data_IF_619786476206
#
_entry.id   IF_619786476206
#
_cell.length_a   1.000
_cell.length_b   1.000
_cell.length_c   1.000
_cell.angle_alpha   90.00
_cell.angle_beta   90.00
_cell.angle_gamma   90.00
#
_symmetry.space_group_name_H-M   'P 1'
#
loop_
_entity.id
_entity.type
_entity.pdbx_description
1 polymer ?
#
# COMPACT_ATOMS: atom_id res chain seq x y z
N UNK A 1 17.25 -42.22 5.22
CA UNK A 1 16.24 -41.30 6.06
C UNK A 1 15.35 -40.82 5.26
N UNK A 2 14.47 -40.95 5.17
CA UNK A 2 13.24 -40.02 4.45
C UNK A 2 12.86 -38.94 4.72
N UNK A 3 13.14 -38.21 4.46
CA UNK A 3 12.15 -36.74 4.91
C UNK A 3 10.81 -36.59 3.89
N UNK A 4 9.69 -36.49 4.98
CA UNK A 4 8.79 -36.32 4.79
C UNK A 4 8.57 -34.93 4.90
N UNK A 5 8.34 -34.22 3.31
CA UNK A 5 8.17 -33.07 3.38
C UNK A 5 6.40 -32.63 3.39
N UNK A 6 6.00 -31.88 4.59
CA UNK A 6 4.87 -31.84 5.16
C UNK A 6 4.60 -30.55 3.92
N UNK A 7 3.39 -30.98 2.95
CA UNK A 7 2.53 -30.08 2.47
C UNK A 7 2.22 -28.99 2.91
N UNK A 8 2.81 -27.58 3.21
CA UNK A 8 1.84 -26.20 4.00
C UNK A 8 1.15 -26.13 2.84
N UNK A 9 -0.47 -25.90 3.17
CA UNK A 9 -1.15 -25.88 2.53
C UNK A 9 -0.96 -24.21 2.32
N UNK A 10 -0.32 -23.64 1.21
CA UNK A 10 -0.53 -22.43 1.03
C UNK A 10 -1.97 -21.67 1.28
N UNK A 11 -1.63 -20.55 2.27
CA UNK A 11 -2.77 -19.88 2.87
C UNK A 11 -3.42 -19.06 1.92
N UNK A 12 -4.95 -19.17 1.04
CA UNK A 12 -5.12 -18.37 -0.11
C UNK A 12 -5.19 -16.70 0.36
N UNK A 13 -4.44 -16.13 -0.19
CA UNK A 13 -4.70 -14.83 -0.07
C UNK A 13 -6.12 -14.17 -0.56
N UNK A 14 -6.46 -13.50 0.36
CA UNK A 14 -8.00 -13.09 0.44
C UNK A 14 -8.01 -12.04 -0.67
N UNK A 15 -8.51 -11.95 -1.75
CA UNK A 15 -8.99 -10.88 -2.88
C UNK A 15 -10.38 -10.25 -2.42
N UNK A 16 -11.12 -10.61 -1.49
CA UNK A 16 -12.15 -9.15 -0.75
C UNK A 16 -12.04 -9.12 0.23
N UNK A 17 -11.79 -7.92 0.55
CA UNK A 17 -11.51 -7.05 1.57
C UNK A 17 -12.73 -5.94 1.66
N UNK A 18 -13.05 -6.25 3.02
CA UNK A 18 -14.31 -5.61 4.27
C UNK A 18 -12.92 -4.64 5.32
N UNK A 19 -14.00 -3.03 5.15
CA UNK A 19 -13.26 -2.19 5.62
C UNK A 19 -14.66 -1.75 6.50
N UNK A 20 -14.48 -1.34 7.85
CA UNK A 20 -15.32 -0.33 8.70
C UNK A 20 -15.35 1.21 8.65
N UNK A 21 -15.94 1.74 7.95
CA UNK A 21 -15.44 3.03 7.85
C UNK A 21 -17.01 3.60 9.85
N UNK A 22 -16.41 4.69 10.66
CA UNK A 22 -17.17 5.58 11.47
C UNK A 22 -17.69 6.71 11.17
N UNK A 23 -18.90 7.12 10.97
CA UNK A 23 -19.60 8.65 10.69
C UNK A 23 -20.64 8.54 11.39
N UNK A 24 -19.83 9.63 12.65
CA UNK A 24 -21.05 9.42 13.97
C UNK A 24 -21.37 8.25 15.10
N UNK A 25 -22.67 7.74 14.76
CA UNK A 25 -22.94 6.88 15.41
C UNK A 25 -23.38 6.07 14.14
N UNK A 26 -23.06 5.78 13.31
CA UNK A 26 -23.02 4.95 11.86
C UNK A 26 -22.07 3.96 11.40
N UNK A 27 -21.57 2.66 11.53
CA UNK A 27 -20.92 1.94 10.90
C UNK A 27 -21.03 2.05 9.58
N UNK A 28 -20.47 2.19 8.65
CA UNK A 28 -21.02 1.88 7.17
C UNK A 28 -19.61 0.63 6.68
N UNK A 29 -19.97 -0.01 6.24
CA UNK A 29 -19.51 -1.27 6.07
C UNK A 29 -19.08 -1.21 4.51
N UNK A 30 -17.86 -0.81 4.17
CA UNK A 30 -17.28 -1.38 2.51
C UNK A 30 -16.63 -2.41 2.37
N UNK A 31 -17.63 -3.04 1.24
CA UNK A 31 -16.79 -4.47 0.53
C UNK A 31 -16.13 -4.09 -0.68
N UNK A 32 -15.06 -4.52 -1.05
CA UNK A 32 -14.21 -4.58 -2.37
C UNK A 32 -13.88 -5.90 -2.94
N UNK A 33 -14.40 -6.44 -3.87
CA UNK A 33 -14.06 -7.74 -4.41
C UNK A 33 -13.11 -7.43 -5.67
N UNK A 34 -12.03 -7.69 -5.44
CA UNK A 34 -10.81 -7.59 -6.42
C UNK A 34 -10.01 -8.70 -7.09
N UNK A 35 -11.21 -9.63 -6.57
CA UNK A 35 -10.73 -10.89 -7.17
C UNK A 35 -10.80 -10.88 -8.91
N UNK A 36 -11.53 -10.31 -9.73
CA UNK A 36 -11.11 -10.53 -11.24
C UNK A 36 -10.20 -9.83 -11.96
N UNK A 37 -9.47 -8.92 -10.59
CA UNK A 37 -7.66 -8.35 -11.47
C UNK A 37 -6.72 -9.49 -10.34
N UNK A 38 -6.05 -9.40 -9.45
CA UNK A 38 -5.70 -9.80 -8.36
C UNK A 38 -5.99 -11.43 -8.19
N UNK A 39 -6.67 -12.10 -8.32
CA UNK A 39 -6.35 -14.02 -8.53
C UNK A 39 -6.54 -14.21 -9.68
N UNK A 40 -5.48 -15.13 -9.68
CA UNK A 40 -5.33 -16.06 -10.78
C UNK A 40 -5.88 -17.26 -10.91
N UNK A 41 -7.11 -17.60 -11.82
CA UNK A 41 -8.01 -18.52 -11.37
C UNK A 41 -7.00 -20.42 -12.38
N UNK A 42 -7.47 -21.08 -12.16
CA UNK A 42 -6.41 -22.12 -12.38
C UNK A 42 -7.15 -22.80 -13.11
N UNK A 43 -8.51 -22.64 -13.61
CA UNK A 43 -9.26 -23.32 -14.78
C UNK A 43 -9.34 -22.49 -16.27
N UNK A 44 -8.72 -21.53 -16.08
CA UNK A 44 -8.24 -20.22 -17.17
C UNK A 44 -7.30 -20.75 -17.66
N UNK A 45 -6.98 -21.27 -18.37
CA UNK A 45 -5.65 -21.64 -18.84
C UNK A 45 -4.77 -20.43 -20.22
N UNK A 46 -6.37 -19.21 -20.50
CA UNK A 46 -5.95 -18.63 -21.18
C UNK A 46 -5.33 -16.76 -19.98
N UNK A 47 -5.69 -17.45 -18.58
CA UNK A 47 -5.61 -16.61 -17.63
C UNK A 47 -4.11 -16.14 -17.28
N UNK A 48 -3.81 -14.68 -17.29
CA UNK A 48 -2.53 -14.22 -16.97
C UNK A 48 -1.84 -14.85 -15.56
N UNK A 49 -0.58 -15.35 -15.53
CA UNK A 49 -0.20 -15.37 -14.25
C UNK A 49 0.62 -14.43 -13.34
N UNK A 50 0.94 -13.46 -14.05
CA UNK A 50 1.47 -11.97 -13.92
C UNK A 50 1.11 -11.16 -14.56
N UNK A 51 1.05 -9.57 -14.18
CA UNK A 51 1.20 -8.50 -14.80
C UNK A 51 2.39 -7.66 -14.83
N UNK A 52 2.80 -7.12 -15.83
CA UNK A 52 3.90 -6.56 -15.85
C UNK A 52 3.57 -5.34 -16.14
N UNK A 53 4.44 -4.24 -15.84
CA UNK A 53 4.86 -2.57 -15.49
C UNK A 53 5.96 -2.06 -16.26
N UNK A 54 6.02 -1.58 -17.47
CA UNK A 54 7.29 -1.43 -18.14
C UNK A 54 7.43 0.22 -17.84
N UNK A 55 8.69 0.92 -17.19
CA UNK A 55 9.21 2.68 -17.31
C UNK A 55 10.46 2.14 -18.11
N UNK A 56 10.59 3.28 -18.59
CA UNK A 56 12.07 3.67 -19.41
C UNK A 56 12.24 5.09 -18.89
N UNK A 57 13.63 5.42 -18.54
CA UNK A 57 14.10 6.09 -18.26
C UNK A 57 15.37 6.30 -19.39
N UNK A 58 15.66 8.09 -19.96
CA UNK A 58 16.54 7.89 -20.68
C UNK A 58 17.86 8.32 -19.65
N UNK A 59 18.85 7.26 -19.99
CA UNK A 59 20.43 7.47 -18.90
C UNK A 59 21.47 7.27 -19.43
N UNK A 60 21.67 8.77 -20.46
CA UNK A 60 22.88 8.28 -21.64
C UNK A 60 24.10 8.09 -21.46
N UNK A 61 24.88 7.21 -22.33
CA UNK A 61 24.46 6.79 -23.61
C UNK A 61 23.79 5.56 -23.39
N UNK A 62 23.03 5.21 -22.76
CA UNK A 62 21.97 4.31 -21.87
C UNK A 62 20.50 4.34 -22.18
N UNK A 63 19.79 3.35 -22.29
CA UNK A 63 18.17 3.56 -21.70
C UNK A 63 17.88 2.63 -20.67
N UNK A 64 17.45 2.76 -19.65
CA UNK A 64 17.01 2.34 -18.23
C UNK A 64 15.67 1.88 -18.19
N UNK A 65 15.87 0.30 -17.88
CA UNK A 65 14.08 -0.10 -18.18
C UNK A 65 13.83 -0.87 -16.98
N UNK A 66 12.37 -0.20 -16.22
CA UNK A 66 12.52 -1.11 -15.49
C UNK A 66 11.42 -1.71 -15.27
N UNK A 67 11.34 -3.20 -14.89
CA UNK A 67 10.27 -4.27 -15.10
C UNK A 67 9.51 -4.52 -13.65
N UNK A 68 8.15 -4.08 -13.49
CA UNK A 68 7.84 -4.68 -12.39
C UNK A 68 6.93 -6.16 -12.79
N UNK A 69 7.28 -7.38 -12.32
CA UNK A 69 6.34 -8.60 -12.52
C UNK A 69 5.41 -8.47 -11.32
N UNK A 70 4.32 -8.60 -11.35
CA UNK A 70 3.28 -8.85 -10.52
C UNK A 70 2.35 -9.87 -10.49
N UNK A 71 3.34 -11.37 -9.39
CA UNK A 71 2.43 -12.28 -9.34
C UNK A 71 0.46 -12.19 -9.01
N UNK A 72 -0.32 -12.92 -9.64
CA UNK A 72 -1.58 -12.96 -9.44
C UNK A 72 -1.69 -13.92 -7.71
N UNK A 73 -2.50 -13.60 -7.08
CA UNK A 73 -3.04 -14.14 -6.30
C UNK A 73 -2.94 -15.91 -6.23
N UNK A 74 -2.82 -16.48 -5.58
CA UNK A 74 -3.09 -18.17 -5.38
C UNK A 74 -2.19 -18.34 -6.98
N UNK A 75 -1.19 -17.73 -7.35
CA UNK A 75 -0.57 -18.41 -8.35
C UNK A 75 1.21 -19.04 -7.58
N UNK A 76 1.37 -19.08 -6.53
CA UNK A 76 2.61 -19.13 -6.01
C UNK A 76 3.48 -18.18 -6.09
N UNK A 77 3.69 -17.25 -6.17
CA UNK A 77 4.30 -16.36 -6.78
C UNK A 77 5.16 -16.14 -8.19
N UNK A 78 6.09 -15.38 -8.28
CA UNK A 78 6.71 -15.30 -9.64
C UNK A 78 7.31 -16.41 -10.20
N UNK A 79 6.90 -16.98 -11.40
CA UNK A 79 7.75 -18.77 -11.87
C UNK A 79 9.23 -18.14 -12.45
N UNK A 80 10.15 -18.58 -11.86
CA UNK A 80 11.63 -18.46 -12.29
C UNK A 80 12.04 -18.84 -13.37
N UNK A 81 12.85 -18.00 -14.36
CA UNK A 81 13.07 -18.52 -15.64
C UNK A 81 14.50 -19.27 -16.07
N UNK A 82 14.41 -20.61 -15.88
CA UNK A 82 15.25 -21.68 -15.98
C UNK A 82 16.54 -21.37 -16.81
N UNK A 83 16.54 -20.41 -17.80
CA UNK A 83 17.64 -19.87 -18.70
C UNK A 83 18.64 -19.07 -17.97
N UNK A 84 17.82 -18.03 -17.45
CA UNK A 84 19.04 -17.24 -16.46
C UNK A 84 19.37 -17.57 -14.99
N UNK A 85 20.80 -17.29 -14.56
CA UNK A 85 21.44 -17.73 -13.08
C UNK A 85 20.56 -17.23 -12.62
N UNK A 86 20.61 -17.94 -10.85
CA UNK A 86 19.32 -17.57 -9.29
C UNK A 86 19.73 -16.18 -9.24
N UNK A 87 20.94 -15.42 -9.11
CA UNK A 87 21.26 -14.14 -9.02
C UNK A 87 20.97 -13.30 -9.91
N UNK A 88 19.77 -13.18 -11.16
CA UNK A 88 19.48 -12.35 -11.56
C UNK A 88 18.24 -12.52 -11.92
N UNK A 89 17.75 -13.17 -11.07
CA UNK A 89 16.19 -13.13 -10.63
C UNK A 89 15.70 -13.10 -9.07
N UNK A 90 14.51 -12.52 -8.69
CA UNK A 90 14.22 -12.56 -7.90
C UNK A 90 13.59 -14.14 -7.27
N UNK A 91 13.81 -14.45 -6.08
CA UNK A 91 14.06 -15.72 -5.26
C UNK A 91 12.67 -16.61 -5.73
N UNK A 92 12.51 -17.46 -5.25
CA UNK A 92 11.05 -18.51 -5.32
C UNK A 92 9.70 -17.66 -4.44
N UNK A 93 9.02 -17.53 -4.00
CA UNK A 93 7.93 -17.13 -3.61
C UNK A 93 7.81 -15.49 -4.00
N UNK A 94 8.82 -14.88 -4.36
CA UNK A 94 8.55 -13.70 -4.50
C UNK A 94 6.99 -13.08 -5.54
N UNK A 95 6.37 -12.64 -4.89
CA UNK A 95 5.06 -11.97 -5.54
C UNK A 95 5.13 -10.72 -6.32
N UNK A 96 5.92 -9.87 -5.87
CA UNK A 96 6.51 -8.73 -6.69
C UNK A 96 7.97 -8.53 -6.83
N UNK A 97 8.29 -8.52 -7.95
CA UNK A 97 10.07 -8.05 -8.18
C UNK A 97 9.90 -7.13 -9.31
N UNK A 98 11.09 -6.18 -9.23
CA UNK A 98 11.35 -5.23 -10.05
C UNK A 98 13.01 -5.59 -10.60
N UNK A 99 12.75 -5.86 -11.59
CA UNK A 99 13.83 -5.93 -12.39
C UNK A 99 14.92 -4.63 -13.19
N UNK A 100 15.66 -4.00 -12.83
CA UNK A 100 16.34 -3.00 -13.76
C UNK A 100 17.49 -3.35 -14.93
N UNK A 101 17.28 -2.90 -16.18
CA UNK A 101 17.64 -3.24 -16.97
C UNK A 101 18.16 -2.07 -17.82
N UNK A 102 19.23 -2.23 -18.10
CA UNK A 102 20.07 -0.93 -18.83
C UNK A 102 20.51 -1.85 -20.60
N UNK A 103 19.98 -1.05 -21.19
CA UNK A 103 20.35 -1.11 -22.85
C UNK A 103 21.31 -0.18 -23.68
N UNK A 104 22.07 -0.56 -24.67
CA UNK A 104 22.46 0.88 -25.19
C UNK A 104 21.56 0.81 -26.90
N UNK A 105 21.26 1.40 -26.73
CA UNK A 105 19.77 1.57 -27.77
C UNK A 105 20.71 1.55 -29.27
N UNK A 106 22.19 2.42 -28.68
CA UNK A 106 23.14 2.15 -30.48
C UNK A 106 23.81 1.51 -30.93
N UNK A 107 23.87 0.41 -29.87
CA UNK A 107 24.57 -0.76 -30.23
C UNK A 107 23.70 -2.09 -29.68
N UNK A 108 23.05 -2.10 -31.34
CA UNK A 108 21.90 -3.81 -30.85
C UNK A 108 22.70 -4.84 -30.68
N UNK A 109 24.18 -4.86 -31.01
CA UNK A 109 24.63 -6.38 -30.64
C UNK A 109 24.79 -6.48 -29.17
N UNK A 110 24.87 -5.38 -28.86
CA UNK A 110 25.20 -5.55 -27.12
C UNK A 110 24.19 -6.32 -26.09
N UNK A 111 24.42 -7.21 -25.26
CA UNK A 111 23.18 -7.66 -24.96
C UNK A 111 22.12 -6.64 -23.63
N UNK A 112 21.32 -7.13 -23.13
CA UNK A 112 20.53 -5.84 -22.07
C UNK A 112 21.65 -6.19 -21.05
N UNK A 113 21.79 -5.53 -20.13
CA UNK A 113 22.40 -6.04 -18.75
C UNK A 113 21.05 -5.56 -18.00
N UNK A 114 21.18 -6.92 -16.80
CA UNK A 114 20.71 -6.76 -15.46
C UNK A 114 21.24 -6.45 -14.62
N UNK A 115 21.16 -4.62 -14.01
CA UNK A 115 21.78 -4.35 -13.23
C UNK A 115 21.12 -4.66 -11.60
N UNK A 116 19.74 -4.68 -11.51
CA UNK A 116 19.57 -4.57 -10.23
C UNK A 116 17.98 -5.67 -10.15
N UNK A 117 17.88 -6.60 -9.26
CA UNK A 117 16.56 -7.27 -9.35
C UNK A 117 16.25 -7.02 -7.41
N UNK A 118 15.21 -6.33 -7.29
CA UNK A 118 14.59 -6.28 -6.26
C UNK A 118 13.47 -6.90 -5.86
N UNK A 119 13.17 -8.13 -4.58
CA UNK A 119 11.71 -8.53 -4.15
C UNK A 119 11.16 -7.78 -3.46
N UNK A 120 10.07 -7.15 -3.83
CA UNK A 120 9.86 -5.98 -3.65
C UNK A 120 8.63 -6.57 -2.18
N UNK A 121 7.83 -7.38 -2.90
CA UNK A 121 7.09 -8.43 -1.96
C UNK A 121 7.39 -9.76 -1.89
N UNK A 122 7.02 -10.52 -1.06
CA UNK A 122 6.80 -12.09 -1.13
C UNK A 122 5.60 -12.72 -0.57
N UNK A 123 4.94 -14.12 -0.90
CA UNK A 123 3.97 -14.32 -0.09
C UNK A 123 4.65 -15.13 1.26
N UNK A 124 5.95 -15.13 1.55
CA UNK A 124 5.83 -15.14 3.09
C UNK A 124 5.87 -14.13 4.08
N UNK A 125 5.85 -13.40 4.05
CA UNK A 125 5.57 -12.09 4.58
C UNK A 125 3.93 -11.64 4.70
N UNK A 126 3.29 -12.08 5.52
CA UNK A 126 2.01 -11.99 5.64
C UNK A 126 0.51 -11.84 4.78
N UNK A 127 -0.44 -11.67 4.50
CA UNK A 127 -1.82 -11.41 3.88
C UNK A 127 -1.75 -9.44 3.67
N UNK A 128 -1.63 -9.14 2.24
CA UNK A 128 -1.97 -7.75 2.30
C UNK A 128 -2.69 -6.83 3.01
N UNK A 129 -1.82 -6.20 3.45
CA UNK A 129 -3.06 -4.88 4.79
C UNK A 129 -3.98 -4.04 3.70
N UNK A 130 -4.73 -4.33 4.50
CA UNK A 130 -5.85 -3.10 3.30
C UNK A 130 -6.16 -1.78 4.60
N UNK A 131 -6.25 -0.05 4.25
CA UNK A 131 -6.62 0.72 4.64
C UNK A 131 -7.70 1.52 3.48
N UNK A 132 -8.46 2.28 4.45
CA UNK A 132 -8.94 3.26 3.77
C UNK A 132 -8.09 4.72 3.80
N UNK A 133 -7.73 5.38 2.88
CA UNK A 133 -6.65 6.47 2.92
C UNK A 133 -8.52 7.46 2.35
N UNK A 134 -8.17 9.12 2.79
CA UNK A 134 -9.04 10.24 2.06
C UNK A 134 -7.82 10.78 1.69
N UNK A 135 -8.44 11.08 0.68
CA UNK A 135 -7.84 12.46 -0.29
C UNK A 135 -8.73 13.77 0.25
N UNK A 136 -7.74 14.66 0.24
CA UNK A 136 -7.70 15.73 0.29
C UNK A 136 -8.87 16.24 -1.21
N UNK A 137 -9.43 15.86 -2.11
CA UNK A 137 -11.02 15.99 -2.59
C UNK A 137 -12.38 16.40 -1.75
N UNK A 138 -12.47 17.03 -2.04
CA UNK A 138 -13.92 17.84 -1.92
C UNK A 138 -15.10 17.16 -1.68
N UNK A 139 -14.94 16.27 -2.40
CA UNK A 139 -15.80 15.13 -2.47
C UNK A 139 -15.70 13.87 -1.50
N UNK A 140 -15.04 13.98 -0.32
CA UNK A 140 -14.89 13.40 0.89
C UNK A 140 -14.63 12.26 0.39
N UNK A 141 -14.29 11.50 -0.78
CA UNK A 141 -14.27 9.98 -1.16
C UNK A 141 -12.83 9.55 -0.37
N UNK A 142 -13.13 8.22 -0.11
CA UNK A 142 -12.02 7.22 0.65
C UNK A 142 -11.58 6.46 -0.07
N UNK A 143 -10.22 6.04 -0.44
CA UNK A 143 -9.59 5.68 -1.34
C UNK A 143 -9.22 4.08 -1.07
N UNK A 144 -9.33 2.89 -1.31
CA UNK A 144 -8.58 1.57 -0.92
C UNK A 144 -7.33 1.52 -1.03
N UNK A 145 -6.11 1.01 0.01
CA UNK A 145 -5.31 1.32 -0.18
C UNK A 145 -4.47 -0.46 -0.21
N UNK A 146 -3.59 -0.72 -1.08
CA UNK A 146 -3.63 -2.26 -0.03
C UNK A 146 -1.60 -2.00 0.05
N UNK A 147 -1.22 -3.03 0.88
CA UNK A 147 -0.07 -2.85 1.31
C UNK A 147 0.28 -4.11 1.21
N UNK A 148 1.70 -4.59 0.50
CA UNK A 148 1.89 -6.08 0.08
C UNK A 148 3.36 -5.89 0.77
N UNK A 149 4.01 -6.42 2.06
CA UNK A 149 5.07 -6.65 2.58
C UNK A 149 5.89 -7.54 1.75
N UNK A 150 7.47 -7.01 2.19
CA UNK A 150 8.86 -7.65 1.41
C UNK A 150 9.75 -8.05 2.21
N UNK A 151 10.83 -9.11 2.40
CA UNK A 151 12.05 -8.81 3.38
C UNK A 151 12.65 -7.16 3.32
N UNK A 152 14.08 -7.78 3.06
CA UNK A 152 14.97 -6.39 3.01
C UNK A 152 15.85 -6.81 1.89
N UNK A 153 16.39 -5.53 1.35
CA UNK A 153 16.94 -5.25 -0.25
C UNK A 153 18.08 -4.06 0.69
N UNK A 154 19.43 -4.30 0.60
CA UNK A 154 20.15 -3.39 0.93
C UNK A 154 20.19 -2.95 1.80
N UNK A 155 19.30 -3.46 3.37
CA UNK A 155 19.70 -2.88 4.59
C UNK A 155 18.03 -1.96 4.41
N UNK A 156 17.32 -2.30 3.46
CA UNK A 156 15.75 -1.23 3.41
C UNK A 156 14.63 -2.40 3.33
N UNK A 157 13.80 -1.94 4.41
CA UNK A 157 12.47 -2.98 3.96
C UNK A 157 11.83 -2.65 2.43
N UNK A 158 11.52 -3.80 1.81
CA UNK A 158 10.65 -3.63 0.64
C UNK A 158 9.12 -3.66 1.07
N UNK A 159 8.43 -2.51 0.34
CA UNK A 159 7.10 -3.29 0.30
C UNK A 159 6.17 -2.65 -0.85
N UNK A 160 5.44 -3.01 -0.96
CA UNK A 160 4.32 -2.24 -2.17
C UNK A 160 2.97 -1.89 -2.00
N UNK A 161 3.06 -0.53 -2.49
CA UNK A 161 1.47 -0.23 -2.49
C UNK A 161 1.15 0.24 -3.39
N UNK A 162 -0.24 -0.31 -3.44
CA UNK A 162 -1.29 -0.13 -4.50
C UNK A 162 -2.71 0.69 -3.86
N UNK A 163 -2.86 2.01 -4.89
CA UNK A 163 -4.09 2.75 -4.66
C UNK A 163 -5.13 2.39 -5.56
N UNK A 164 -6.28 2.13 -5.45
CA UNK A 164 -7.37 1.09 -6.27
C UNK A 164 -8.43 2.64 -5.93
N UNK A 165 -8.24 2.81 -7.34
CA UNK A 165 -9.44 4.24 -7.95
C UNK A 165 -10.35 4.00 -8.28
N UNK A 166 -11.81 3.90 -7.35
CA UNK A 166 -13.19 3.76 -8.32
C UNK A 166 -13.18 4.53 -9.88
N UNK A 167 -13.59 3.09 -10.91
CA UNK A 167 -13.76 3.82 -12.29
C UNK A 167 -13.92 3.10 -12.70
N UNK A 168 -15.85 3.17 -12.73
CA UNK A 168 -16.83 2.63 -13.15
C UNK A 168 -17.00 2.52 -14.75
N UNK A 169 -16.06 3.18 -15.57
CA UNK A 169 -15.99 2.83 -16.96
C UNK A 169 -14.99 2.24 -17.17
N UNK A 170 -14.11 1.66 -16.55
CA UNK A 170 -12.78 0.77 -16.58
C UNK A 170 -13.45 -0.30 -17.43
N UNK A 171 -12.61 -1.37 -18.04
CA UNK A 171 -12.75 -2.62 -18.26
C UNK A 171 -12.56 -3.47 -17.07
N UNK A 172 -13.21 -4.73 -17.08
CA UNK A 172 -13.50 -5.71 -16.11
C UNK A 172 -11.72 -5.76 -15.66
N UNK A 173 -11.22 -6.06 -16.23
CA UNK A 173 -9.21 -5.93 -16.63
C UNK A 173 -8.54 -4.69 -16.87
N UNK A 174 -8.18 -4.75 -16.08
CA UNK A 174 -7.14 -2.96 -16.02
C UNK A 174 -5.80 -3.37 -15.60
N UNK A 175 -4.81 -2.87 -16.11
CA UNK A 175 -3.36 -2.89 -15.28
C UNK A 175 -2.74 -1.64 -14.36
N UNK A 176 -2.27 -1.56 -13.39
CA UNK A 176 -2.11 -0.74 -12.53
C UNK A 176 -1.13 -0.37 -13.56
N UNK A 177 -0.39 1.54 -12.81
CA UNK A 177 0.35 2.45 -13.54
C UNK A 177 1.53 2.58 -12.25
N UNK A 178 2.65 2.68 -12.42
CA UNK A 178 3.28 2.81 -11.16
C UNK A 178 3.72 4.83 -11.33
N UNK A 179 3.43 4.87 -9.85
CA UNK A 179 3.58 6.31 -9.30
C UNK A 179 4.95 6.65 -9.05
N UNK A 180 5.82 6.00 -7.98
CA UNK A 180 6.65 6.32 -7.68
C UNK A 180 7.07 5.12 -6.68
N UNK A 181 9.02 5.48 -6.29
CA UNK A 181 9.64 4.33 -5.64
C UNK A 181 10.75 5.21 -4.82
N UNK A 182 10.48 5.04 -3.13
CA UNK A 182 11.69 6.05 -2.07
C UNK A 182 11.05 4.89 -1.18
N UNK A 183 12.68 4.65 -0.74
CA UNK A 183 13.12 4.07 0.24
C UNK A 183 12.62 2.90 1.24
N UNK A 184 12.80 2.02 -0.42
CA UNK A 184 11.84 1.17 -0.23
C UNK A 184 10.49 0.60 -0.42
N UNK A 185 9.86 1.63 -0.52
CA UNK A 185 8.36 1.59 -1.01
C UNK A 185 8.67 1.93 -2.51
N UNK A 186 7.79 0.95 -3.32
CA UNK A 186 7.25 0.86 -4.24
C UNK A 186 5.56 1.48 -4.42
N UNK A 187 5.37 2.49 -5.25
CA UNK A 187 3.61 2.43 -5.23
C UNK A 187 3.46 2.12 -7.05
N UNK A 188 2.57 2.30 -6.70
CA UNK A 188 0.94 2.13 -7.76
C UNK A 188 -0.30 2.69 -7.62
N UNK A 189 -0.93 3.21 -8.89
CA UNK A 189 -2.09 2.90 -8.65
C UNK A 189 -2.95 2.28 -9.97
N UNK A 190 -4.32 2.03 -9.41
CA UNK A 190 -5.00 0.89 -9.98
C UNK A 190 -5.98 1.34 -10.10
N UNK A 191 -6.69 2.08 -11.53
CA UNK A 191 -7.84 2.26 -11.69
C UNK A 191 -8.94 1.42 -12.09
N UNK A 192 -9.76 0.79 -11.50
CA UNK A 192 -10.62 -0.29 -11.61
C UNK A 192 -12.54 -0.25 -10.97
N UNK A 193 -13.12 -0.74 -11.76
CA UNK A 193 -14.44 -0.63 -11.19
C UNK A 193 -14.70 -1.37 -10.24
N UNK A 194 -13.88 -2.63 -9.95
CA UNK A 194 -13.73 -3.78 -8.89
C UNK A 194 -13.49 -2.61 -7.40
N UNK A 195 -12.81 -1.12 -7.63
CA UNK A 195 -12.49 -0.70 -6.54
C UNK A 195 -13.34 0.31 -6.36
N UNK A 196 -14.51 0.03 -6.76
CA UNK A 196 -16.22 0.77 -6.08
C UNK A 196 -16.04 -0.04 -5.02
N UNK A 197 -16.46 0.54 -3.81
CA UNK A 197 -16.85 -0.20 -2.34
C UNK A 197 -18.31 -0.63 -2.80
N UNK A 198 -18.96 -1.83 -2.36
CA UNK A 198 -20.25 -2.58 -2.29
C UNK A 198 -20.61 -1.80 -0.38
N UNK A 199 -21.40 -0.94 -0.71
CA UNK A 199 -21.75 -0.51 0.56
C UNK A 199 -23.12 -0.91 1.26
N UNK A 200 -22.96 -1.58 2.62
CA UNK A 200 -24.01 -1.96 3.45
C UNK A 200 -24.48 -0.81 4.76
N UNK A 201 -24.97 -0.46 4.82
CA UNK A 201 -25.50 0.70 6.14
C UNK A 201 -26.46 -0.65 7.20
N UNK A 202 -25.59 -0.60 8.45
CA UNK A 202 -26.43 -1.56 9.34
C UNK A 202 -26.79 -0.63 10.39
N UNK A 203 -27.33 0.08 10.15
CA UNK A 203 -28.33 0.80 11.62
C UNK A 203 -27.95 0.42 13.00
N UNK A 204 -27.27 0.47 13.64
CA UNK A 204 -27.11 -0.12 15.31
C UNK A 204 -28.73 0.51 15.49
N UNK A 205 -29.58 -0.27 15.96
CA UNK A 205 -30.80 0.44 16.98
C UNK A 205 -30.62 0.67 17.77
N UNK A 206 -30.82 2.37 17.92
CA UNK A 206 -30.21 3.01 19.08
C UNK A 206 -31.29 2.29 19.96
N UNK A 207 -30.97 1.61 21.09
CA UNK A 207 -31.98 1.30 22.45
C UNK A 207 -33.05 2.17 22.61
N UNK A 208 -33.93 2.24 21.96
CA UNK A 208 -35.52 3.05 22.71
C UNK A 208 -35.19 2.72 23.73
N UNK A 209 -34.72 3.71 24.99
CA UNK A 209 -34.96 2.61 26.54
C UNK A 209 -36.22 2.93 26.34
N UNK A 210 -36.58 1.42 26.75
CA UNK A 210 -37.74 1.11 27.15
C UNK A 210 -38.35 1.91 28.67
N UNK A 211 -39.57 2.72 27.95
CA UNK A 211 -39.54 3.31 29.16
C UNK A 211 -40.75 1.98 30.41
N UNK A 212 -39.92 1.41 31.64
CA UNK A 212 -40.67 0.57 32.27
C UNK A 212 -41.57 1.78 32.75
N UNK A 213 -43.00 1.23 32.72
CA UNK A 213 -43.64 1.81 33.79
C UNK A 213 -43.72 2.13 35.52
N UNK A 214 -43.07 3.08 35.61
CA UNK A 214 -42.91 2.87 37.61
C UNK A 214 -43.89 2.78 38.09
N UNK A 215 -44.43 2.54 39.46
CA UNK A 215 -45.49 2.16 39.91
C UNK A 215 -45.09 3.37 40.87
N UNK A 216 -45.87 4.46 41.27
CA UNK A 216 -46.62 5.50 41.70
C UNK A 216 -45.70 5.05 43.37
N UNK A 217 -45.72 6.29 44.23
CA UNK A 217 -45.23 6.42 45.46
C UNK A 217 -45.32 7.69 45.70
N UNK A 218 -45.70 8.30 46.84
CA UNK A 218 -46.22 9.43 47.10
C UNK A 218 -45.10 10.53 47.93
N UNK A 219 -44.85 11.69 47.03
CA UNK A 219 -45.08 12.71 47.79
C UNK A 219 -43.35 12.78 49.19
N UNK A 220 -42.34 13.38 48.49
CA UNK A 220 -41.92 14.07 50.06
C UNK A 220 -41.34 15.61 49.51
N UNK A 221 -40.85 16.71 50.44
CA UNK A 221 -41.14 17.70 49.85
C UNK A 221 -39.42 18.45 49.19
N UNK A 222 -39.40 19.96 48.52
CA UNK A 222 -38.41 19.89 47.96
C UNK A 222 -37.02 20.59 48.54
N UNK A 223 -35.95 19.89 48.36
CA UNK A 223 -34.44 20.14 49.00
C UNK A 223 -34.16 21.43 47.70
N UNK A 224 -34.39 22.82 48.12
CA UNK A 224 -33.65 23.60 47.22
C UNK A 224 -31.87 23.51 47.18
N UNK A 225 -31.66 23.06 46.12
CA UNK A 225 -29.83 23.00 46.34
C UNK A 225 -29.48 24.21 45.15
N UNK A 226 -28.64 24.84 45.57
CA UNK A 226 -28.31 26.10 44.38
C UNK A 226 -27.45 25.69 43.32
N UNK A 227 -27.23 26.73 41.85
CA UNK A 227 -27.07 25.84 40.96
C UNK A 227 -25.36 26.27 41.35
N UNK A 228 -24.51 25.12 40.62
CA UNK A 228 -23.18 25.02 40.75
C UNK A 228 -22.50 25.70 39.33
N UNK A 229 -22.11 26.80 39.56
CA UNK A 229 -21.36 27.75 38.22
C UNK A 229 -20.22 27.07 37.35
N UNK A 230 -20.16 26.76 36.25
CA UNK A 230 -18.83 26.36 35.54
C UNK A 230 -17.70 27.55 35.55
N UNK A 231 -16.73 26.97 35.23
CA UNK A 231 -15.01 27.47 35.35
C UNK A 231 -14.49 27.18 36.80
N UNK A 232 -13.67 25.91 36.79
CA UNK A 232 -12.40 25.94 37.63
C UNK A 232 -11.09 25.64 37.34
N UNK A 233 -10.37 25.83 36.62
CA UNK A 233 -8.89 25.40 36.23
C UNK A 233 -8.32 24.33 36.39
N UNK A 234 -7.75 23.73 35.72
CA UNK A 234 -6.32 22.92 35.53
C UNK A 234 -5.64 23.11 34.01
N UNK A 235 -5.18 23.93 33.54
CA UNK A 235 -3.84 24.18 32.95
C UNK A 235 -2.79 24.06 33.30
N UNK A 236 -2.22 22.52 32.69
CA UNK A 236 -1.09 22.13 32.63
C UNK A 236 -0.37 22.19 31.16
N UNK A 237 0.52 22.97 30.98
CA UNK A 237 1.04 23.28 29.56
C UNK A 237 2.35 23.14 30.06
N UNK A 238 2.77 22.39 29.11
CA UNK A 238 4.22 21.24 29.02
C UNK A 238 4.91 22.78 28.67
N UNK A 239 6.77 22.84 29.16
CA UNK A 239 7.15 23.56 28.65
C UNK A 239 7.75 23.49 27.28
N UNK A 240 7.84 24.66 26.54
CA UNK A 240 8.51 25.03 25.35
C UNK A 240 10.31 24.61 25.49
N UNK A 241 10.49 23.70 25.16
CA UNK A 241 11.93 23.44 25.26
C UNK A 241 12.63 23.81 23.15
N UNK A 242 13.48 25.37 23.58
CA UNK A 242 14.52 24.82 22.58
C UNK A 242 14.51 24.43 20.80
N UNK A 243 14.16 26.06 20.63
CA UNK A 243 14.75 26.55 19.53
C UNK A 243 16.24 26.19 18.87
N UNK A 244 16.70 25.20 18.60
CA UNK A 244 17.80 24.84 18.00
C UNK A 244 18.36 24.93 16.64
N UNK A 245 18.42 26.33 16.06
CA UNK A 245 19.01 26.38 14.62
C UNK A 245 20.26 26.23 14.85
N UNK A 246 20.57 24.65 14.18
CA UNK A 246 22.27 24.65 13.89
C UNK A 246 22.18 25.46 12.53
N UNK A 247 22.42 26.54 12.17
CA UNK A 247 22.84 27.27 10.89
C UNK A 247 24.09 26.49 10.36
N UNK A 248 23.72 25.53 9.53
CA UNK A 248 25.66 24.68 8.64
C UNK A 248 26.13 25.85 8.11
N UNK A 249 27.13 26.83 8.27
CA UNK A 249 28.31 27.73 7.45
C UNK A 249 28.15 26.87 6.11
N UNK A 250 27.86 27.17 5.34
CA UNK A 250 28.28 26.94 3.98
C UNK A 250 29.51 27.69 3.48
N UNK A 251 30.83 26.54 3.60
CA UNK A 251 31.69 26.50 3.57
C UNK A 251 31.92 26.61 1.71
N UNK A 252 32.17 28.13 1.25
CA UNK A 252 32.21 28.64 -0.08
C UNK A 252 33.34 28.64 -0.18
N UNK A 253 34.17 27.19 -0.55
CA UNK A 253 35.23 26.69 -1.30
C UNK A 253 35.81 27.29 -2.61
N UNK A 254 35.40 29.27 -2.53
CA UNK A 254 36.21 29.36 -4.08
C UNK A 254 37.38 29.48 -4.05
N UNK A 255 38.05 28.17 -4.54
CA UNK A 255 39.63 28.27 -5.65
C UNK A 255 39.47 28.66 -7.04
N UNK A 256 39.94 29.90 -6.97
CA UNK A 256 40.41 30.12 -7.98
C UNK A 256 41.56 29.06 -8.53
N UNK A 257 41.01 28.73 -10.48
CA UNK A 257 41.77 28.46 -11.03
C UNK A 257 42.23 29.54 -11.89
N UNK A 258 43.53 30.33 -11.29
CA UNK A 258 44.08 31.28 -12.28
C UNK A 258 44.42 30.20 -13.92
N UNK A 259 44.22 31.10 -14.96
CA UNK A 259 45.03 31.52 -16.36
C UNK A 259 46.23 31.18 -15.82
N UNK A 260 47.19 30.64 -16.33
CA UNK A 260 48.39 31.13 -16.48
C UNK A 260 48.83 30.66 -18.46
N UNK A 261 49.36 31.53 -18.83
CA UNK A 261 49.44 31.18 -20.24
C UNK A 261 51.45 31.24 -20.04
N UNK A 262 51.64 30.13 -21.02
CA UNK A 262 52.72 29.79 -21.22
C UNK A 262 52.79 28.93 -22.59
#
# INVERSE_FOLDING_TARGET
>A
MTTSRTASIASAVPCTYTLFFHSGSRTIQHVYHLCPILSWLPYDSKSKKKIQIVNYEETAPTRTRYVYDIALLGSGGLERDRTLPASLQCPEGTMICLTVINTRPEHPSEPSRILQVVPVASEAEDIPEASLISFNSSSGGHQLQLTFHGGQYLNRRQRALFYFNCQSSEPDVSTPTFLWSFNGTHSFSWSTKHACPSTSETHTPSSTLASSPTPHLPGGPPVNEPPLDPDNHNSHLPPAHGSGYTVFPLLVLSLAFMCVCL
#
